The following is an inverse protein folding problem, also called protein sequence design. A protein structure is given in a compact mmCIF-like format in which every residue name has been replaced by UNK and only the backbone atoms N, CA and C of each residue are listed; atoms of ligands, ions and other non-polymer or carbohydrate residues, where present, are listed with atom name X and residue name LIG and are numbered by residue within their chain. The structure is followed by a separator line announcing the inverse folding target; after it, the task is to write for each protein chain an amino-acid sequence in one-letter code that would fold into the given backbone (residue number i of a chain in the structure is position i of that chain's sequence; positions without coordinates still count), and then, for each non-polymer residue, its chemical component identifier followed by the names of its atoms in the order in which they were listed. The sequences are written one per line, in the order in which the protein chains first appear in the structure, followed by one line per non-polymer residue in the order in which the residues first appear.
data_IF_039588160736
#
_entry.id   IF_039588160736
#
_cell.length_a   1.000
_cell.length_b   1.000
_cell.length_c   1.000
_cell.angle_alpha   90.00
_cell.angle_beta   90.00
_cell.angle_gamma   90.00
#
_symmetry.space_group_name_H-M   'P 1'
#
loop_
_entity.id
_entity.type
_entity.pdbx_description
1 polymer ?
#
# COMPACT_ATOMS: atom_id res chain seq x y z
N UNK A 1 -1.86 -6.87 34.47
CA UNK A 1 -1.03 -7.78 34.60
C UNK A 1 -0.66 -8.09 32.88
N UNK A 2 0.53 -8.20 33.08
CA UNK A 2 1.59 -7.53 31.37
C UNK A 2 0.97 -9.11 30.39
N UNK A 3 0.12 -8.90 29.49
CA UNK A 3 -0.10 -10.35 29.13
C UNK A 3 1.20 -10.80 28.66
N UNK A 4 1.61 -11.83 28.54
CA UNK A 4 2.91 -12.70 27.78
C UNK A 4 2.43 -13.23 26.60
N UNK A 5 2.56 -12.20 25.88
CA UNK A 5 2.12 -12.34 24.24
C UNK A 5 3.70 -13.39 23.89
N UNK A 6 4.68 -13.34 24.47
CA UNK A 6 5.52 -14.51 23.78
C UNK A 6 5.08 -16.40 23.61
N UNK A 7 4.67 -16.61 24.37
CA UNK A 7 3.77 -17.93 23.81
C UNK A 7 2.70 -18.01 22.43
N UNK A 8 2.25 -16.91 21.73
CA UNK A 8 1.37 -16.48 20.93
C UNK A 8 2.42 -16.65 20.05
N UNK A 9 3.61 -15.77 19.92
CA UNK A 9 4.31 -15.67 19.15
C UNK A 9 5.35 -16.88 18.53
N UNK A 10 5.95 -17.46 19.57
CA UNK A 10 6.43 -18.74 19.26
C UNK A 10 5.08 -19.43 19.17
N UNK A 11 3.93 -20.29 19.05
CA UNK A 11 3.23 -20.69 18.52
C UNK A 11 2.93 -20.20 16.70
N UNK A 12 2.98 -19.16 16.18
CA UNK A 12 2.71 -18.60 15.32
C UNK A 12 4.22 -18.58 14.60
N UNK A 13 5.34 -18.66 14.82
CA UNK A 13 6.86 -18.67 14.60
C UNK A 13 6.77 -20.35 14.08
N UNK A 14 6.02 -21.42 14.96
CA UNK A 14 5.86 -22.42 14.73
C UNK A 14 5.24 -23.22 13.74
N UNK A 15 4.33 -22.36 13.39
CA UNK A 15 3.26 -22.89 12.77
C UNK A 15 3.68 -22.19 11.38
N UNK A 16 4.53 -21.38 11.28
CA UNK A 16 5.29 -21.07 9.68
C UNK A 16 5.88 -21.53 9.29
N UNK A 17 6.76 -22.45 9.56
CA UNK A 17 7.18 -23.61 9.52
C UNK A 17 6.70 -24.82 8.77
N UNK A 18 5.40 -25.05 8.72
CA UNK A 18 4.23 -26.00 8.76
C UNK A 18 3.86 -25.33 7.38
N UNK A 19 3.91 -24.03 6.95
CA UNK A 19 3.17 -23.30 5.88
C UNK A 19 4.01 -24.12 4.55
N UNK A 20 5.25 -24.22 4.92
CA UNK A 20 6.31 -24.35 3.84
C UNK A 20 6.24 -25.99 3.18
N UNK A 21 5.24 -27.03 4.20
CA UNK A 21 4.55 -28.63 3.44
C UNK A 21 3.73 -28.06 2.78
N UNK A 22 2.89 -26.76 2.63
CA UNK A 22 1.78 -27.52 2.45
C UNK A 22 1.65 -27.10 0.47
N UNK A 23 1.24 -27.34 0.11
CA UNK A 23 1.09 -27.35 -1.58
C UNK A 23 0.70 -25.92 -1.83
N UNK A 24 0.76 -25.79 -3.19
CA UNK A 24 -0.25 -24.43 -3.47
C UNK A 24 -1.69 -24.40 -4.39
N UNK A 25 -1.63 -25.85 -4.55
CA UNK A 25 -3.24 -26.49 -4.42
C UNK A 25 -4.33 -26.44 -3.31
N UNK A 26 -3.01 -27.03 -2.37
CA UNK A 26 -3.86 -26.99 -0.63
C UNK A 26 -4.53 -25.17 -0.19
N UNK A 27 -3.58 -24.73 -0.55
CA UNK A 27 -3.20 -23.04 -0.57
C UNK A 27 -4.59 -22.46 -1.28
N UNK A 28 -4.68 -23.04 -2.39
CA UNK A 28 -5.17 -22.46 -3.07
C UNK A 28 -7.49 -22.74 -2.90
N UNK A 29 -7.06 -23.97 -2.27
CA UNK A 29 -8.35 -24.88 -1.73
C UNK A 29 -8.87 -23.67 -0.51
N UNK A 30 -8.16 -23.94 0.53
CA UNK A 30 -7.90 -22.83 1.82
C UNK A 30 -8.65 -21.59 1.20
N UNK A 31 -7.74 -20.74 0.76
CA UNK A 31 -8.18 -19.50 0.06
C UNK A 31 -9.73 -19.38 0.08
N UNK A 32 -10.15 -20.32 -1.78
CA UNK A 32 -11.27 -20.34 -2.09
C UNK A 32 -12.35 -20.70 -0.83
N UNK A 33 -12.18 -21.76 0.14
CA UNK A 33 -12.95 -21.72 1.41
C UNK A 33 -13.11 -20.78 1.76
N UNK A 34 -11.91 -20.03 2.37
CA UNK A 34 -12.55 -18.58 3.42
C UNK A 34 -13.14 -17.95 2.30
N UNK A 35 -13.04 -17.62 1.56
CA UNK A 35 -14.18 -16.77 0.59
C UNK A 35 -15.31 -17.43 0.61
N UNK A 36 -15.30 -18.50 0.95
CA UNK A 36 -16.95 -19.08 0.38
C UNK A 36 -17.75 -19.08 2.28
N UNK A 37 -16.36 -18.99 3.11
CA UNK A 37 -16.72 -19.02 4.65
C UNK A 37 -17.37 -17.89 4.88
N UNK A 38 -16.28 -16.38 4.40
CA UNK A 38 -16.48 -15.09 4.57
C UNK A 38 -18.48 -14.77 4.05
N UNK A 39 -18.58 -15.56 2.69
CA UNK A 39 -20.28 -15.32 2.00
C UNK A 39 -21.24 -15.94 3.26
N UNK A 40 -20.61 -17.03 3.64
CA UNK A 40 -21.75 -17.54 4.84
C UNK A 40 -21.85 -17.28 5.92
N UNK A 41 -20.79 -16.78 6.21
CA UNK A 41 -20.84 -16.16 7.71
C UNK A 41 -21.34 -14.63 7.73
N UNK A 42 -21.83 -14.17 6.62
CA UNK A 42 -22.29 -12.54 5.97
C UNK A 42 -22.98 -12.15 7.70
N UNK A 43 -24.00 -12.49 8.00
CA UNK A 43 -24.81 -12.62 8.91
C UNK A 43 -23.71 -12.36 9.72
N UNK A 44 -23.47 -13.22 10.71
CA UNK A 44 -22.48 -13.15 11.76
C UNK A 44 -21.61 -11.91 12.16
N UNK A 45 -20.62 -11.83 10.84
CA UNK A 45 -19.69 -10.80 10.80
C UNK A 45 -20.11 -9.20 10.53
N UNK A 46 -21.85 -8.89 9.98
CA UNK A 46 -22.67 -8.11 10.13
C UNK A 46 -22.95 -7.62 11.41
N UNK A 47 -23.15 -8.48 12.47
CA UNK A 47 -23.80 -8.45 13.23
C UNK A 47 -22.61 -8.05 14.52
N UNK A 48 -21.48 -8.71 14.26
CA UNK A 48 -20.23 -7.77 15.21
C UNK A 48 -19.73 -6.14 14.44
N UNK A 49 -19.65 -6.26 13.36
CA UNK A 49 -19.56 -4.83 13.00
C UNK A 49 -20.00 -4.13 13.75
N UNK A 50 -21.46 -4.08 13.18
CA UNK A 50 -22.87 -3.34 14.00
C UNK A 50 -22.16 -2.59 15.59
N UNK A 51 -21.46 -3.74 16.32
CA UNK A 51 -21.24 -3.43 17.59
C UNK A 51 -20.31 -2.44 17.72
N UNK A 52 -19.22 -2.54 16.45
CA UNK A 52 -18.10 -1.72 16.42
C UNK A 52 -18.62 -0.16 16.00
N UNK A 53 -19.71 -0.22 14.85
CA UNK A 53 -20.13 0.71 14.31
C UNK A 53 -21.20 1.76 15.23
N UNK A 54 -21.52 0.71 16.41
CA UNK A 54 -22.28 1.58 17.49
C UNK A 54 -21.28 2.19 18.44
N UNK A 55 -20.06 1.94 18.54
CA UNK A 55 -19.23 2.68 19.51
C UNK A 55 -18.78 4.27 18.93
N UNK A 56 -18.98 4.02 17.15
CA UNK A 56 -18.16 5.13 16.46
C UNK A 56 -19.26 6.12 16.28
N UNK A 57 -18.89 7.75 16.14
CA UNK A 57 -19.65 8.29 15.83
C UNK A 57 -19.93 8.93 14.14
N UNK A 58 -21.14 8.65 13.22
CA UNK A 58 -20.91 8.95 12.21
C UNK A 58 -20.59 9.53 11.27
N UNK A 59 -20.43 10.88 11.89
CA UNK A 59 -19.43 12.02 11.35
C UNK A 59 -18.20 11.35 11.39
N UNK A 60 -17.49 10.76 12.04
CA UNK A 60 -15.57 10.39 12.26
C UNK A 60 -15.88 9.52 10.81
N UNK A 61 -14.66 10.42 9.97
CA UNK A 61 -14.21 10.25 8.76
C UNK A 61 -13.87 8.39 8.84
N UNK A 62 -13.62 7.81 9.69
CA UNK A 62 -12.94 6.45 9.96
C UNK A 62 -14.31 5.73 9.64
N UNK A 63 -15.34 6.34 10.06
CA UNK A 63 -16.81 5.62 10.05
C UNK A 63 -17.23 4.66 8.94
N UNK A 64 -17.09 5.45 7.81
CA UNK A 64 -17.33 4.56 6.40
C UNK A 64 -16.08 3.23 6.32
N UNK A 65 -15.01 3.62 6.55
CA UNK A 65 -13.86 2.70 6.46
C UNK A 65 -14.17 1.53 7.08
N UNK A 66 -14.46 1.83 8.64
CA UNK A 66 -15.19 0.64 9.36
C UNK A 66 -16.39 -0.17 9.20
N UNK A 67 -17.59 0.49 8.23
CA UNK A 67 -18.57 -0.20 7.55
C UNK A 67 -18.71 -1.54 7.57
N UNK A 68 -19.03 -2.28 7.19
CA UNK A 68 -18.81 -3.82 6.67
C UNK A 68 -20.45 -3.90 5.71
N UNK A 69 -20.72 -4.04 4.46
CA UNK A 69 -21.72 -4.33 3.90
C UNK A 69 -22.19 -6.01 3.18
N UNK A 70 -22.74 -6.05 3.22
CA UNK A 70 -23.00 -7.92 2.43
C UNK A 70 -22.13 -7.46 0.98
N UNK A 71 -22.33 -6.27 -0.02
CA UNK A 71 -21.35 -6.25 -0.62
C UNK A 71 -19.75 -5.68 -0.72
N UNK A 72 -19.48 -5.14 0.53
CA UNK A 72 -18.61 -5.38 0.51
C UNK A 72 -17.64 -6.85 0.93
N UNK A 73 -18.23 -7.44 1.69
CA UNK A 73 -18.01 -8.71 1.90
C UNK A 73 -18.16 -9.81 0.63
N UNK A 74 -18.82 -9.41 -0.18
CA UNK A 74 -18.68 -10.09 -1.57
C UNK A 74 -17.68 -9.81 -2.63
N UNK A 75 -17.47 -8.31 -2.37
CA UNK A 75 -16.00 -8.17 -2.87
C UNK A 75 -14.65 -8.48 -2.35
N UNK A 76 -14.57 -8.57 -0.93
CA UNK A 76 -13.15 -9.23 -0.28
C UNK A 76 -13.12 -10.46 -0.94
N UNK A 77 -14.33 -11.37 -0.62
CA UNK A 77 -14.41 -12.74 -1.18
C UNK A 77 -14.16 -12.94 -2.64
N UNK A 78 -14.41 -11.83 -3.21
CA UNK A 78 -13.76 -11.87 -4.94
C UNK A 78 -12.29 -11.75 -5.10
N UNK A 79 -11.86 -11.15 -3.99
CA UNK A 79 -10.21 -10.53 -3.50
C UNK A 79 -9.61 -11.96 -3.94
N UNK A 80 -10.36 -12.40 -2.50
CA UNK A 80 -9.63 -13.67 -2.16
C UNK A 80 -9.40 -14.64 -2.83
N UNK A 81 -10.42 -15.19 -3.96
CA UNK A 81 -10.62 -15.82 -4.85
C UNK A 81 -9.45 -15.77 -5.52
N UNK A 82 -9.51 -14.44 -6.30
CA UNK A 82 -8.24 -13.41 -6.81
C UNK A 82 -6.90 -13.84 -6.62
N UNK A 83 -6.77 -13.77 -5.67
CA UNK A 83 -5.55 -14.08 -4.56
C UNK A 83 -5.15 -15.71 -4.85
N UNK A 84 -6.00 -16.47 -4.75
CA UNK A 84 -6.01 -18.03 -5.11
C UNK A 84 -5.64 -18.22 -6.21
N UNK A 85 -6.08 -17.12 -7.43
CA UNK A 85 -5.49 -17.67 -9.15
C UNK A 85 -3.72 -17.31 -9.17
N UNK A 86 -3.87 -16.57 -8.63
CA UNK A 86 -2.17 -15.97 -9.05
C UNK A 86 -0.93 -16.81 -8.67
N UNK A 87 -0.16 -17.06 -9.26
CA UNK A 87 1.19 -17.87 -9.51
C UNK A 87 1.56 -17.94 -8.28
N UNK A 88 2.24 -18.68 -7.02
CA UNK A 88 2.76 -18.99 -5.92
C UNK A 88 3.94 -17.95 -6.85
N UNK A 89 4.73 -17.02 -6.11
CA UNK A 89 5.98 -16.52 -5.55
C UNK A 89 6.94 -17.72 -5.16
N UNK A 90 6.54 -18.76 -4.60
CA UNK A 90 8.25 -19.16 -3.70
C UNK A 90 8.50 -20.34 -4.81
N UNK A 91 9.65 -20.98 -4.38
CA UNK A 91 10.54 -21.76 -5.26
C UNK A 91 10.93 -21.02 -6.39
N UNK A 92 10.55 -19.87 -6.61
CA UNK A 92 11.35 -19.07 -7.72
C UNK A 92 12.98 -19.71 -8.46
N UNK A 93 13.28 -19.67 -9.51
CA UNK A 93 14.91 -19.46 -9.37
C UNK A 93 14.71 -18.33 -10.13
N UNK A 94 15.54 -17.52 -9.13
CA UNK A 94 15.79 -15.84 -9.17
C UNK A 94 17.27 -15.58 -10.02
N UNK A 95 18.23 -16.60 -9.67
CA UNK A 95 19.25 -16.67 -10.27
C UNK A 95 20.17 -18.23 -10.09
N UNK A 96 20.90 -18.86 -11.19
CA UNK A 96 21.47 -20.11 -11.29
C UNK A 96 22.81 -20.28 -11.75
N UNK A 97 23.82 -20.61 -11.11
CA UNK A 97 24.67 -20.74 -11.47
C UNK A 97 25.95 -21.68 -10.83
N UNK A 98 27.00 -22.16 -12.52
CA UNK A 98 27.82 -23.49 -11.76
C UNK A 98 28.98 -22.58 -11.41
N UNK A 99 29.51 -23.24 -10.57
CA UNK A 99 31.11 -23.20 -10.32
C UNK A 99 32.02 -23.93 -10.87
N UNK A 100 33.40 -22.84 -11.16
CA UNK A 100 34.28 -24.36 -11.85
C UNK A 100 34.92 -25.31 -11.21
N UNK A 101 34.39 -25.60 -9.93
CA UNK A 101 34.64 -26.51 -8.96
C UNK A 101 33.91 -27.27 -8.69
N UNK A 102 32.27 -27.22 -9.72
CA UNK A 102 31.42 -28.12 -9.90
C UNK A 102 30.23 -27.50 -8.90
N UNK A 103 30.20 -26.59 -8.44
CA UNK A 103 29.09 -26.53 -7.01
C UNK A 103 28.29 -26.05 -7.82
N UNK A 104 27.20 -25.85 -7.90
CA UNK A 104 25.92 -25.28 -8.14
C UNK A 104 25.22 -24.44 -7.29
N UNK A 105 24.88 -23.02 -7.53
CA UNK A 105 24.22 -21.93 -6.74
C UNK A 105 23.06 -21.81 -7.20
N UNK A 106 21.63 -22.20 -6.38
CA UNK A 106 20.64 -21.41 -7.44
C UNK A 106 20.10 -20.96 -6.19
N UNK A 107 19.55 -19.24 -6.45
CA UNK A 107 18.91 -18.31 -5.32
C UNK A 107 17.43 -18.84 -5.89
N UNK A 108 16.93 -19.14 -4.48
CA UNK A 108 15.11 -19.42 -4.95
C UNK A 108 14.50 -18.30 -3.91
N UNK A 109 13.02 -17.71 -4.35
CA UNK A 109 12.17 -17.27 -3.41
C UNK A 109 11.39 -17.76 -2.69
N UNK A 110 12.01 -17.38 -1.41
CA UNK A 110 11.59 -18.03 0.14
C UNK A 110 10.24 -17.22 0.98
N UNK A 111 9.37 -17.66 1.49
CA UNK A 111 8.43 -16.74 2.81
C UNK A 111 9.73 -15.64 3.29
N UNK A 112 9.17 -14.25 3.90
CA UNK A 112 9.79 -14.00 5.06
C UNK A 112 9.99 -15.01 6.54
N UNK A 113 8.55 -15.29 7.02
CA UNK A 113 8.11 -15.84 7.77
C UNK A 113 6.96 -15.20 8.52
N UNK A 114 7.43 -14.79 9.44
CA UNK A 114 6.36 -14.14 10.31
C UNK A 114 6.04 -12.83 10.31
N UNK A 115 4.89 -12.46 9.71
CA UNK A 115 4.64 -11.01 9.34
C UNK A 115 3.76 -10.46 10.29
N UNK A 116 4.42 -9.03 10.85
CA UNK A 116 3.55 -8.62 11.98
C UNK A 116 2.92 -7.48 10.94
N UNK A 117 1.43 -7.32 11.09
CA UNK A 117 0.56 -6.15 10.41
C UNK A 117 0.21 -5.15 11.49
N UNK A 118 0.42 -4.12 11.90
CA UNK A 118 -0.54 -3.04 12.77
C UNK A 118 -1.33 -2.19 11.57
N UNK A 119 -2.71 -2.39 11.93
CA UNK A 119 -3.58 -1.13 11.10
C UNK A 119 -5.22 -0.48 12.01
N UNK A 120 -5.57 0.36 11.36
CA UNK A 120 -6.48 0.99 12.14
C UNK A 120 -7.63 0.96 11.51
N UNK A 121 -8.72 0.40 12.09
CA UNK A 121 -10.50 0.98 11.49
C UNK A 121 -10.65 0.58 10.11
N UNK A 122 -10.33 -0.67 9.77
CA UNK A 122 -10.18 -1.05 8.50
C UNK A 122 -10.34 -2.92 8.36
N UNK A 123 -11.91 -3.47 8.66
CA UNK A 123 -11.99 -4.95 9.02
C UNK A 123 -11.31 -5.74 7.74
N UNK A 124 -11.80 -5.29 6.60
CA UNK A 124 -11.37 -5.89 5.51
C UNK A 124 -9.66 -6.30 5.79
N UNK A 125 -9.27 -5.13 6.19
CA UNK A 125 -7.54 -5.66 6.44
C UNK A 125 -7.13 -7.07 6.40
N UNK A 126 -8.15 -7.69 7.34
CA UNK A 126 -7.67 -9.49 8.30
C UNK A 126 -8.01 -10.08 6.69
N UNK A 127 -8.76 -10.13 6.15
CA UNK A 127 -9.08 -11.00 5.18
C UNK A 127 -7.66 -10.70 3.98
N UNK A 128 -7.45 -9.19 3.61
CA UNK A 128 -6.64 -9.31 2.61
C UNK A 128 -5.10 -9.31 3.03
N UNK A 129 -4.73 -9.23 3.87
CA UNK A 129 -3.49 -9.51 4.78
C UNK A 129 -3.38 -11.28 5.05
N UNK A 130 -4.32 -12.09 5.07
CA UNK A 130 -4.10 -13.03 5.77
C UNK A 130 -4.25 -13.88 4.49
N UNK A 131 -5.08 -13.63 3.00
CA UNK A 131 -5.01 -14.16 1.57
C UNK A 131 -3.41 -14.00 1.09
N UNK A 132 -2.71 -12.91 1.25
CA UNK A 132 -1.57 -12.28 0.71
C UNK A 132 -0.77 -13.12 1.76
N UNK A 133 -0.24 -12.90 2.96
CA UNK A 133 0.78 -13.63 3.54
C UNK A 133 0.59 -15.61 3.36
N UNK A 134 -0.81 -16.31 3.31
CA UNK A 134 -0.72 -17.41 3.57
C UNK A 134 -0.50 -17.77 1.96
N UNK A 135 -0.81 -17.12 0.91
CA UNK A 135 -0.50 -17.49 -0.52
C UNK A 135 0.78 -17.35 -0.99
N UNK A 136 1.79 -16.48 0.04
CA UNK A 136 3.25 -16.27 -0.27
C UNK A 136 3.84 -16.96 0.73
N UNK A 137 3.02 -17.57 1.46
CA UNK A 137 3.81 -19.06 2.56
C UNK A 137 4.11 -18.30 3.83
N UNK A 138 3.30 -17.20 4.51
CA UNK A 138 4.06 -16.20 5.90
C UNK A 138 2.52 -17.24 6.68
N UNK A 139 3.13 -16.86 7.63
CA UNK A 139 2.55 -16.90 9.27
C UNK A 139 2.25 -15.16 9.04
N UNK A 140 0.85 -14.40 9.83
CA UNK A 140 1.16 -13.26 10.25
C UNK A 140 0.05 -13.06 11.54
N UNK A 141 0.42 -11.99 12.19
CA UNK A 141 0.07 -11.81 13.53
C UNK A 141 -0.43 -10.02 13.00
N UNK A 142 -1.76 -10.27 13.23
CA UNK A 142 -3.11 -9.16 12.97
C UNK A 142 -3.01 -8.43 14.65
N UNK A 143 -2.45 -6.86 14.91
CA UNK A 143 -2.78 -6.20 15.14
C UNK A 143 -3.66 -5.04 15.03
N UNK A 144 -5.23 -5.27 15.25
CA UNK A 144 -6.33 -4.23 14.35
C UNK A 144 -6.18 -2.98 15.76
N UNK A 145 -6.91 -1.75 15.81
CA UNK A 145 -6.99 -0.97 16.45
C UNK A 145 -8.23 -1.47 16.78
N UNK A 146 -8.70 -0.96 18.21
CA UNK A 146 -10.27 -1.13 19.19
C UNK A 146 -11.41 -0.43 18.51
N UNK A 147 -11.15 0.32 17.22
CA UNK A 147 -12.55 0.88 16.36
C UNK A 147 -13.00 -0.55 15.94
N UNK A 148 -12.07 -1.40 15.78
CA UNK A 148 -12.66 -2.62 14.83
C UNK A 148 -12.50 -3.90 15.47
N UNK A 149 -12.39 -4.01 17.18
CA UNK A 149 -12.16 -5.24 17.67
C UNK A 149 -12.60 -6.77 17.17
N UNK A 150 -14.50 -6.27 17.66
CA UNK A 150 -15.18 -7.30 17.23
C UNK A 150 -15.66 -7.81 15.71
N UNK A 151 -15.44 -7.08 15.07
CA UNK A 151 -15.23 -7.21 13.44
C UNK A 151 -14.09 -8.03 13.19
N UNK A 152 -13.10 -7.51 13.88
CA UNK A 152 -11.93 -8.61 13.64
C UNK A 152 -11.84 -9.74 14.07
N UNK A 153 -12.24 -9.90 15.36
CA UNK A 153 -12.08 -11.16 16.03
C UNK A 153 -13.02 -12.27 15.29
N UNK A 154 -14.63 -11.62 14.89
CA UNK A 154 -15.15 -12.26 13.79
C UNK A 154 -14.32 -13.21 12.42
N UNK A 155 -13.83 -12.05 12.05
CA UNK A 155 -13.30 -12.19 10.82
C UNK A 155 -12.40 -13.59 11.23
N UNK A 156 -11.59 -13.49 12.02
CA UNK A 156 -10.43 -14.48 12.39
C UNK A 156 -11.03 -16.11 12.90
N UNK A 157 -12.11 -15.92 13.35
CA UNK A 157 -13.01 -16.57 13.22
C UNK A 157 -13.53 -18.03 12.63
N UNK A 158 -13.73 -17.20 11.40
CA UNK A 158 -14.13 -17.03 10.43
C UNK A 158 -13.03 -17.72 9.42
N UNK A 159 -11.91 -17.55 9.67
CA UNK A 159 -10.45 -17.78 8.67
C UNK A 159 -10.32 -19.27 9.56
N UNK A 160 -10.07 -19.35 10.86
CA UNK A 160 -9.73 -20.37 11.94
C UNK A 160 -10.78 -21.60 11.78
N UNK A 161 -11.82 -21.49 11.71
CA UNK A 161 -12.76 -22.12 11.55
C UNK A 161 -12.83 -23.49 9.99
N UNK A 162 -12.30 -22.84 9.09
CA UNK A 162 -11.60 -23.06 7.68
C UNK A 162 -10.19 -23.54 8.05
N UNK A 163 -9.76 -23.02 8.38
CA UNK A 163 -7.86 -24.04 8.81
C UNK A 163 -8.05 -25.34 9.40
N UNK A 164 -8.98 -25.17 10.50
CA UNK A 164 -9.19 -26.13 11.13
C UNK A 164 -9.59 -27.49 10.13
N UNK A 165 -10.62 -27.34 9.21
CA UNK A 165 -11.20 -28.30 8.26
C UNK A 165 -10.43 -28.88 7.76
N UNK A 166 -8.79 -27.79 7.29
CA UNK A 166 -7.94 -28.64 6.15
C UNK A 166 -6.84 -28.71 7.30
N UNK A 167 -7.33 -29.35 8.33
CA UNK A 167 -6.14 -29.51 9.33
C UNK A 167 -4.66 -28.54 9.27
N UNK A 168 -4.89 -27.81 9.13
CA UNK A 168 -4.06 -26.51 9.38
C UNK A 168 -3.75 -25.91 10.47
N UNK A 169 -2.90 -25.72 11.00
CA UNK A 169 -2.39 -25.12 11.87
C UNK A 169 -2.82 -23.30 12.40
N UNK A 170 -4.16 -23.26 12.87
CA UNK A 170 -4.83 -22.21 13.03
C UNK A 170 -3.31 -21.15 13.96
N UNK A 171 -2.87 -20.95 14.49
CA UNK A 171 -1.69 -20.13 14.77
C UNK A 171 -0.91 -19.88 13.47
N UNK A 172 -1.29 -19.88 11.80
CA UNK A 172 -0.72 -19.14 11.37
C UNK A 172 -1.48 -17.86 10.59
N UNK A 173 -2.66 -17.28 11.52
CA UNK A 173 -2.79 -16.00 11.68
C UNK A 173 -3.20 -15.89 13.23
N UNK A 174 -2.78 -14.96 13.90
CA UNK A 174 -3.43 -14.45 15.05
C UNK A 174 -3.39 -13.22 15.30
N UNK A 175 -4.48 -12.87 16.10
CA UNK A 175 -5.10 -11.60 16.50
C UNK A 175 -4.89 -11.63 17.65
N UNK A 176 -3.95 -10.34 17.94
CA UNK A 176 -3.65 -9.59 19.27
C UNK A 176 -4.86 -8.82 19.88
N UNK A 177 -4.24 -8.45 20.89
CA UNK A 177 -5.32 -7.82 21.96
C UNK A 177 -5.46 -6.35 21.04
N UNK A 178 -6.16 -5.73 21.04
CA UNK A 178 -6.34 -4.17 21.04
C UNK A 178 -5.78 -3.23 21.66
N UNK A 179 -5.22 -3.37 22.44
CA UNK A 179 -4.54 -2.69 23.42
C UNK A 179 -3.04 -1.93 23.40
N UNK A 180 -2.58 -1.03 23.84
CA UNK A 180 -1.26 -0.64 23.66
C UNK A 180 -0.03 -1.38 23.89
N UNK A 181 -0.32 -2.41 24.77
CA UNK A 181 0.41 -3.34 25.62
C UNK A 181 1.18 -4.05 24.31
N UNK A 182 0.02 -5.08 23.75
CA UNK A 182 0.40 -5.96 22.42
C UNK A 182 0.88 -4.90 21.69
N UNK A 183 0.31 -3.83 20.97
CA UNK A 183 1.40 -2.93 20.37
C UNK A 183 2.90 -2.97 20.64
N UNK A 184 3.46 -2.74 21.58
CA UNK A 184 4.73 -2.53 22.02
C UNK A 184 5.37 -4.02 22.26
N UNK A 185 4.04 -4.92 22.18
CA UNK A 185 4.96 -6.30 22.73
C UNK A 185 5.53 -7.03 21.52
N UNK A 186 4.27 -6.37 20.14
CA UNK A 186 4.54 -6.77 18.81
C UNK A 186 6.06 -5.68 18.07
N UNK A 187 5.82 -4.63 18.57
CA UNK A 187 7.67 -3.93 18.15
C UNK A 187 8.57 -4.03 18.74
N UNK A 188 8.26 -5.26 19.89
CA UNK A 188 9.43 -5.83 20.41
C UNK A 188 9.68 -7.48 19.75
N UNK A 189 8.92 -8.11 19.24
CA UNK A 189 8.92 -9.59 19.12
C UNK A 189 9.67 -9.67 18.61
N UNK A 190 11.36 -9.39 18.30
CA UNK A 190 12.63 -10.20 17.74
C UNK A 190 13.03 -11.60 18.07
N UNK A 191 13.17 -12.13 16.82
CA UNK A 191 13.37 -13.74 17.14
C UNK A 191 11.94 -14.65 16.56
N UNK A 192 11.20 -13.76 16.95
CA UNK A 192 9.76 -14.43 16.33
C UNK A 192 8.86 -14.05 15.63
N UNK A 193 9.42 -12.51 14.95
CA UNK A 193 8.10 -11.91 14.04
C UNK A 193 9.64 -10.98 13.00
N UNK A 194 9.60 -11.17 11.53
CA UNK A 194 10.44 -11.30 10.67
C UNK A 194 10.80 -9.89 10.35
N UNK A 195 9.24 -9.54 10.02
CA UNK A 195 8.65 -7.93 9.10
C UNK A 195 7.80 -7.37 9.81
N UNK A 196 7.58 -5.87 9.79
CA UNK A 196 5.98 -5.39 10.38
C UNK A 196 6.08 -4.28 9.51
N UNK A 197 4.83 -4.18 8.69
CA UNK A 197 4.05 -3.42 8.39
C UNK A 197 2.86 -3.05 8.50
N UNK A 198 2.59 -1.70 8.78
CA UNK A 198 2.12 -0.43 9.47
C UNK A 198 0.74 -0.35 8.19
N UNK A 199 -0.30 0.09 8.22
CA UNK A 199 -1.49 0.30 8.12
C UNK A 199 -2.88 0.94 8.39
N UNK A 200 -2.44 2.81 8.40
CA UNK A 200 -2.92 3.53 8.65
C UNK A 200 -2.43 4.99 8.42
N UNK A 201 -2.88 6.28 9.63
CA UNK A 201 -2.50 7.04 9.57
C UNK A 201 -0.85 7.25 9.27
N UNK A 202 -0.19 8.29 9.00
CA UNK A 202 0.94 8.92 8.53
C UNK A 202 1.95 9.23 10.13
N UNK A 203 0.71 9.10 11.26
CA UNK A 203 1.11 9.23 13.15
C UNK A 203 1.48 7.70 13.33
N UNK A 204 0.87 6.90 12.92
CA UNK A 204 1.23 5.04 13.03
C UNK A 204 2.17 4.72 12.47
N UNK A 205 2.39 5.09 11.45
CA UNK A 205 3.21 4.72 10.58
C UNK A 205 5.02 5.00 10.93
N UNK A 206 4.46 6.43 11.38
CA UNK A 206 6.24 7.01 12.22
C UNK A 206 6.25 6.64 13.55
N UNK A 207 5.39 6.18 14.16
CA UNK A 207 5.09 5.43 15.65
C UNK A 207 5.80 4.43 15.45
N UNK A 208 5.02 3.64 14.50
CA UNK A 208 6.11 1.69 14.25
C UNK A 208 7.59 2.02 13.47
N UNK A 209 7.73 3.09 13.19
CA UNK A 209 9.18 3.17 12.28
C UNK A 209 9.77 3.55 13.32
N UNK A 210 9.95 4.88 14.33
CA UNK A 210 10.14 4.88 14.92
C UNK A 210 10.56 3.94 16.04
N UNK A 211 9.69 3.07 16.66
CA UNK A 211 9.18 2.22 18.10
C UNK A 211 9.63 0.57 17.78
N UNK A 212 9.65 0.30 16.46
CA UNK A 212 9.83 -0.99 15.97
C UNK A 212 11.66 -1.35 16.16
N UNK A 213 11.80 -2.62 17.10
CA UNK A 213 13.08 -3.19 16.63
C UNK A 213 12.65 -4.49 15.90
N UNK A 214 12.07 -4.50 14.76
CA UNK A 214 12.04 -5.26 14.07
C UNK A 214 12.20 -4.46 12.71
N UNK A 215 12.29 -5.33 11.49
CA UNK A 215 12.54 -4.43 10.23
C UNK A 215 11.34 -4.09 9.89
N UNK A 216 10.93 -2.69 9.20
CA UNK A 216 9.40 -2.55 8.95
C UNK A 216 9.43 -1.70 7.49
N UNK A 217 8.39 -2.57 6.96
CA UNK A 217 7.91 -2.12 5.12
C UNK A 217 7.29 -0.97 5.76
N UNK A 218 7.35 0.26 5.50
CA UNK A 218 6.49 1.78 5.72
C UNK A 218 5.48 1.60 3.91
N UNK A 219 3.92 2.07 4.63
CA UNK A 219 3.23 2.32 3.45
C UNK A 219 3.19 3.84 3.70
N UNK A 220 4.07 4.82 3.28
CA UNK A 220 4.21 5.89 3.39
C UNK A 220 3.33 6.76 2.94
N UNK A 221 2.85 7.93 3.39
CA UNK A 221 2.06 9.58 2.65
C UNK A 221 1.88 9.12 1.09
N UNK A 222 0.72 9.59 0.52
CA UNK A 222 1.50 9.56 -0.55
C UNK A 222 0.95 11.20 -1.29
N UNK A 223 2.01 12.06 -1.28
CA UNK A 223 1.97 13.38 -1.92
C UNK A 223 2.75 13.40 -3.37
N UNK A 224 1.89 13.30 -4.21
CA UNK A 224 1.82 13.03 -5.55
C UNK A 224 2.10 14.46 -6.09
N UNK A 225 3.24 14.51 -7.35
CA UNK A 225 3.18 15.44 -8.16
C UNK A 225 2.83 15.36 -9.92
N UNK A 226 2.70 16.27 -10.47
CA UNK A 226 2.45 16.14 -12.08
C UNK A 226 2.89 17.36 -12.29
N UNK A 227 3.93 17.51 -13.39
CA UNK A 227 5.06 18.50 -13.81
C UNK A 227 4.25 18.60 -15.00
N UNK A 228 3.70 19.88 -15.58
CA UNK A 228 3.57 20.09 -16.61
C UNK A 228 4.78 21.05 -17.30
N UNK A 229 5.24 20.33 -18.05
CA UNK A 229 6.55 20.55 -18.84
C UNK A 229 6.63 21.79 -20.00
N UNK A 230 7.15 22.36 -20.35
CA UNK A 230 6.72 23.66 -21.40
C UNK A 230 6.99 22.34 -22.70
N UNK A 231 6.81 21.42 -23.03
CA UNK A 231 6.93 20.77 -24.21
C UNK A 231 5.65 20.24 -24.11
N UNK A 232 4.59 20.56 -22.95
CA UNK A 232 3.45 19.11 -22.00
C UNK A 232 2.48 19.43 -23.20
N UNK A 233 1.44 18.57 -23.68
CA UNK A 233 0.11 18.48 -24.80
C UNK A 233 -0.86 18.94 -23.62
N UNK A 234 -1.57 20.01 -23.98
CA UNK A 234 -2.40 20.71 -23.09
C UNK A 234 -3.86 19.61 -22.70
N UNK A 235 -4.41 18.77 -24.01
CA UNK A 235 -5.31 18.02 -23.64
C UNK A 235 -4.87 16.96 -22.93
N UNK A 236 -4.08 15.90 -22.97
CA UNK A 236 -3.38 15.46 -22.13
C UNK A 236 -3.07 15.69 -21.03
N UNK A 237 -2.74 16.99 -20.48
CA UNK A 237 -2.55 17.36 -19.32
C UNK A 237 -3.68 17.88 -18.35
N UNK A 238 -4.53 18.01 -18.97
CA UNK A 238 -6.08 18.45 -18.50
C UNK A 238 -6.41 16.93 -17.87
N UNK A 239 -6.47 15.88 -19.25
CA UNK A 239 -7.02 14.62 -18.79
C UNK A 239 -6.03 13.65 -17.65
N UNK A 240 -4.99 13.85 -17.48
CA UNK A 240 -4.45 13.49 -16.38
C UNK A 240 -4.82 14.38 -14.88
N UNK A 241 -4.58 15.54 -15.18
CA UNK A 241 -4.50 16.24 -13.85
C UNK A 241 -5.73 15.70 -13.18
N UNK A 242 -6.88 16.00 -14.16
CA UNK A 242 -8.62 15.82 -13.76
C UNK A 242 -8.48 14.27 -12.93
N UNK A 243 -8.14 13.14 -13.45
CA UNK A 243 -7.93 11.94 -13.08
C UNK A 243 -7.13 11.57 -12.16
N UNK A 244 -6.31 12.26 -11.96
CA UNK A 244 -5.27 11.86 -10.82
C UNK A 244 -5.76 12.77 -9.59
N UNK A 245 -6.53 13.66 -9.87
CA UNK A 245 -6.90 14.49 -8.53
C UNK A 245 -8.50 14.18 -8.09
N UNK A 246 -9.09 13.44 -8.94
CA UNK A 246 -10.73 13.60 -8.60
C UNK A 246 -11.19 11.74 -8.60
N UNK A 247 -10.43 11.19 -9.17
CA UNK A 247 -10.84 9.59 -9.64
C UNK A 247 -11.52 9.08 -8.02
N UNK A 248 -10.22 9.77 -7.05
CA UNK A 248 -10.85 9.24 -5.79
C UNK A 248 -9.82 9.82 -5.16
N UNK A 249 -10.23 10.74 -3.67
CA UNK A 249 -9.47 11.96 -3.42
C UNK A 249 -8.59 11.08 -2.04
N UNK A 250 -9.33 9.92 -1.21
CA UNK A 250 -8.74 9.56 -0.08
C UNK A 250 -7.88 8.33 -0.01
N UNK A 251 -7.08 8.58 -1.59
CA UNK A 251 -5.67 7.55 -1.61
C UNK A 251 -4.97 8.02 -1.63
N UNK A 252 -3.81 7.40 -1.23
CA UNK A 252 -2.71 7.73 -1.32
C UNK A 252 -1.97 8.02 -2.92
N UNK A 253 -2.39 8.12 -4.28
CA UNK A 253 -2.12 8.04 -5.27
C UNK A 253 -2.74 9.13 -5.84
N UNK A 254 -3.65 10.08 -4.94
CA UNK A 254 -4.20 11.22 -6.12
C UNK A 254 -3.42 12.21 -6.05
N UNK A 255 -3.56 13.57 -7.05
CA UNK A 255 -2.67 13.80 -6.70
C UNK A 255 -3.01 15.43 -5.72
N UNK A 256 -1.36 15.74 -5.62
CA UNK A 256 -1.71 16.90 -4.56
C UNK A 256 -1.12 18.12 -4.84
N UNK A 257 -0.26 18.43 -5.62
CA UNK A 257 0.44 19.44 -6.49
C UNK A 257 0.92 19.39 -8.39
N UNK A 258 -0.02 20.34 -8.88
CA UNK A 258 0.33 20.53 -9.93
C UNK A 258 1.86 21.24 -10.00
N UNK A 259 2.71 21.11 -11.20
CA UNK A 259 3.60 22.08 -11.19
C UNK A 259 3.52 22.22 -12.52
N UNK A 260 3.86 23.74 -13.02
CA UNK A 260 3.85 24.20 -13.74
C UNK A 260 4.89 24.79 -14.51
N UNK A 261 5.20 24.73 -15.87
CA UNK A 261 6.34 26.02 -16.72
C UNK A 261 6.10 27.01 -16.38
N UNK A 262 6.67 28.21 -16.53
CA UNK A 262 6.05 29.35 -16.50
C UNK A 262 5.30 29.90 -18.17
N UNK A 263 6.50 29.37 -19.01
CA UNK A 263 5.78 29.57 -19.88
C UNK A 263 4.82 29.15 -20.85
N UNK A 264 3.95 28.21 -19.89
CA UNK A 264 2.53 27.74 -20.01
C UNK A 264 1.83 27.92 -18.98
N UNK A 265 1.91 29.04 -18.07
CA UNK A 265 0.57 29.64 -17.29
C UNK A 265 -0.21 29.93 -17.61
N UNK A 266 -0.51 30.36 -19.50
CA UNK A 266 -1.86 30.63 -20.16
C UNK A 266 -2.74 29.13 -20.49
N UNK A 267 -1.89 27.99 -20.15
CA UNK A 267 -2.68 26.96 -20.80
C UNK A 267 -3.66 25.63 -18.77
N UNK A 268 -2.95 27.11 -18.09
CA UNK A 268 -3.26 26.78 -16.63
C UNK A 268 -5.08 26.61 -17.13
N UNK A 269 -5.96 27.78 -17.14
CA UNK A 269 -7.06 27.67 -17.07
C UNK A 269 -7.92 26.47 -17.86
N UNK A 270 -7.50 25.56 -18.84
CA UNK A 270 -7.89 24.97 -20.03
C UNK A 270 -7.11 23.19 -19.02
N UNK A 271 -6.11 23.72 -18.18
CA UNK A 271 -5.51 22.10 -17.54
C UNK A 271 -6.47 21.61 -16.48
N UNK A 272 -6.79 23.01 -15.58
CA UNK A 272 -8.07 23.17 -14.29
C UNK A 272 -9.49 22.88 -14.77
N UNK A 273 -9.96 22.98 -15.99
CA UNK A 273 -11.26 23.59 -16.55
C UNK A 273 -12.03 22.14 -15.87
N UNK A 274 -11.71 20.99 -15.84
CA UNK A 274 -12.38 20.07 -15.95
C UNK A 274 -12.61 20.13 -14.02
N UNK A 275 -11.85 20.33 -13.34
CA UNK A 275 -11.60 20.30 -11.81
C UNK A 275 -12.98 20.91 -11.31
N UNK A 276 -13.24 22.40 -11.52
CA UNK A 276 -14.21 22.74 -11.30
C UNK A 276 -15.96 22.09 -11.45
N UNK A 277 -16.06 21.15 -11.96
CA UNK A 277 -17.20 20.69 -12.14
C UNK A 277 -17.22 19.46 -10.64
N UNK A 278 -15.83 19.40 -10.45
CA UNK A 278 -15.46 18.02 -8.94
C UNK A 278 -15.40 19.07 -8.08
N UNK A 279 -15.43 20.60 -8.06
CA UNK A 279 -15.34 21.56 -6.98
C UNK A 279 -13.80 21.49 -6.03
N UNK A 280 -12.57 21.08 -6.85
CA UNK A 280 -11.69 21.23 -6.48
C UNK A 280 -11.12 22.58 -5.86
N UNK A 281 -10.75 22.80 -4.86
CA UNK A 281 -10.22 24.03 -4.17
C UNK A 281 -8.54 24.29 -4.33
N UNK A 282 -8.15 25.24 -5.50
CA UNK A 282 -6.81 25.34 -5.72
C UNK A 282 -6.08 26.39 -5.01
N UNK A 283 -5.04 25.56 -4.82
CA UNK A 283 -4.26 26.50 -3.71
C UNK A 283 -2.71 26.98 -4.86
N UNK A 284 -3.04 28.00 -5.39
CA UNK A 284 -1.92 28.66 -6.25
C UNK A 284 -0.91 29.65 -5.70
N UNK A 285 0.27 29.91 -6.23
CA UNK A 285 1.14 30.63 -6.10
C UNK A 285 0.78 31.71 -6.89
N UNK A 286 1.13 32.87 -7.05
CA UNK A 286 1.26 34.23 -6.96
C UNK A 286 0.97 34.05 -8.83
N UNK A 287 1.67 33.86 -9.52
CA UNK A 287 1.24 33.84 -10.90
C UNK A 287 0.63 32.68 -11.13
N UNK A 288 0.42 31.25 -10.51
CA UNK A 288 -1.14 30.69 -10.96
C UNK A 288 -2.06 31.36 -10.75
N UNK A 289 -1.97 31.83 -9.25
CA UNK A 289 -3.09 32.71 -9.37
C UNK A 289 -3.82 33.39 -9.86
N UNK A 290 -3.00 34.55 -11.01
CA UNK A 290 -3.20 35.33 -11.59
C UNK A 290 -3.36 34.31 -12.92
N UNK A 291 -3.30 33.39 -12.95
CA UNK A 291 -3.84 33.10 -14.41
C UNK A 291 -4.55 32.11 -14.57
N UNK A 292 -5.34 31.87 -13.29
CA UNK A 292 -6.37 30.97 -12.76
C UNK A 292 -7.52 32.18 -12.39
N UNK A 293 -6.88 33.78 -12.10
CA UNK A 293 -8.40 34.58 -11.67
C UNK A 293 -9.34 35.14 -12.61
N UNK A 294 -10.23 34.83 -12.47
CA UNK A 294 -11.63 35.52 -14.06
C UNK A 294 -12.13 33.59 -14.70
N UNK A 295 -10.58 33.21 -14.42
CA UNK A 295 -10.58 31.63 -15.01
C UNK A 295 -10.85 30.58 -14.29
N UNK A 296 -11.14 30.54 -13.06
CA UNK A 296 -11.48 29.48 -11.98
C UNK A 296 -12.27 30.26 -11.16
N UNK A 297 -13.46 29.12 -10.39
CA UNK A 297 -14.53 30.19 -9.49
C UNK A 297 -13.74 30.91 -8.23
N UNK A 298 -14.09 31.68 -8.09
CA UNK A 298 -13.39 32.72 -6.83
C UNK A 298 -13.31 31.63 -5.54
N UNK A 299 -14.34 31.11 -5.14
CA UNK A 299 -14.40 30.61 -3.70
C UNK A 299 -13.23 28.96 -3.81
N UNK A 300 -13.16 28.81 -4.65
CA UNK A 300 -12.15 27.72 -5.18
C UNK A 300 -11.26 28.27 -5.41
N UNK A 301 -10.58 29.13 -5.56
CA UNK A 301 -9.23 29.82 -5.67
C UNK A 301 -8.87 30.25 -4.55
N UNK A 302 -7.68 30.03 -3.68
CA UNK A 302 -7.16 30.36 -2.89
C UNK A 302 -5.56 30.63 -2.81
N UNK A 303 -4.93 31.92 -2.53
CA UNK A 303 -3.92 31.94 -2.48
C UNK A 303 -2.58 30.22 -1.81
N UNK A 304 -1.62 30.15 -2.28
CA UNK A 304 -0.75 29.34 -1.88
C UNK A 304 0.44 29.82 -0.45
N UNK A 305 0.42 28.97 0.26
CA UNK A 305 1.36 29.04 1.45
C UNK A 305 2.66 28.08 1.43
N UNK A 306 3.84 28.52 2.09
CA UNK A 306 4.50 27.35 2.28
C UNK A 306 4.48 25.53 2.54
N UNK A 307 3.18 26.24 3.30
CA UNK A 307 2.43 24.66 4.21
C UNK A 307 1.86 24.18 2.90
N UNK A 308 1.55 24.76 1.62
CA UNK A 308 0.34 24.10 0.81
C UNK A 308 1.37 23.22 -0.35
N UNK A 309 2.17 23.35 -0.10
CA UNK A 309 3.20 22.47 -0.75
C UNK A 309 4.05 21.11 0.05
N UNK A 310 3.93 20.08 0.18
CA UNK A 310 4.59 18.65 0.46
C UNK A 310 3.39 18.33 1.40
N UNK A 311 2.21 18.93 1.12
CA UNK A 311 0.68 18.18 1.89
C UNK A 311 0.16 17.08 1.15
N UNK A 312 -0.22 15.96 2.32
CA UNK A 312 -1.22 15.01 1.44
C UNK A 312 -2.30 15.81 1.89
N UNK A 313 -3.26 16.28 0.71
CA UNK A 313 -4.70 16.71 0.62
C UNK A 313 -6.00 15.68 1.41
N UNK A 314 -5.85 14.43 0.81
CA UNK A 314 -6.92 13.52 0.88
C UNK A 314 -8.49 14.15 0.66
N UNK A 315 -8.07 15.63 -0.36
CA UNK A 315 -9.46 15.75 -0.59
C UNK A 315 -9.44 16.06 -1.54
N UNK A 316 -10.61 17.09 -2.13
CA UNK A 316 -10.99 17.92 -3.28
C UNK A 316 -9.71 18.98 -2.95
N UNK A 317 -8.53 18.78 -3.07
CA UNK A 317 -7.86 20.21 -2.56
C UNK A 317 -6.54 19.77 -3.53
N UNK A 318 -6.11 20.57 -3.87
CA UNK A 318 -4.76 20.92 -4.73
C UNK A 318 -4.26 21.97 -4.76
N UNK A 319 -2.67 21.70 -4.66
CA UNK A 319 -1.85 22.82 -5.03
C UNK A 319 -0.87 23.24 -6.14
N UNK A 320 -0.96 24.29 -6.45
CA UNK A 320 -0.11 24.69 -8.47
C UNK A 320 0.83 25.43 -8.24
N UNK A 321 2.02 25.06 -7.98
CA UNK A 321 3.07 25.71 -8.28
C UNK A 321 3.69 26.01 -10.13
N UNK A 322 4.24 27.60 -9.60
CA UNK A 322 5.02 27.53 -10.92
C UNK A 322 6.56 27.90 -10.46
N UNK A 323 7.59 27.34 -11.74
CA UNK A 323 8.81 26.82 -12.12
C UNK A 323 9.06 28.03 -13.28
N UNK A 324 10.37 28.23 -13.28
CA UNK A 324 11.32 28.98 -14.48
C UNK A 324 11.59 27.68 -15.52
N UNK A 325 11.91 26.74 -14.89
CA UNK A 325 12.71 25.64 -15.34
C UNK A 325 12.16 24.25 -14.98
N UNK A 326 13.03 23.37 -16.25
CA UNK A 326 12.73 21.43 -15.32
C UNK A 326 13.72 21.94 -14.56
N UNK A 327 14.71 21.68 -14.03
CA UNK A 327 15.53 22.14 -12.84
C UNK A 327 14.84 22.63 -11.60
N UNK A 328 14.25 23.22 -11.31
CA UNK A 328 13.53 24.24 -10.23
C UNK A 328 12.28 23.19 -9.94
N UNK A 329 11.39 22.38 -11.59
CA UNK A 329 10.25 21.11 -11.11
C UNK A 329 11.14 20.30 -10.43
N UNK A 330 12.19 19.89 -10.75
CA UNK A 330 13.08 18.74 -9.68
C UNK A 330 13.33 19.19 -8.56
N UNK A 331 13.69 20.25 -8.22
CA UNK A 331 13.80 21.12 -7.28
C UNK A 331 12.86 20.85 -6.11
N UNK A 332 11.72 21.67 -6.82
CA UNK A 332 10.29 21.14 -5.97
C UNK A 332 9.89 19.63 -5.52
N UNK A 333 9.82 18.86 -6.31
CA UNK A 333 9.65 17.56 -6.24
C UNK A 333 10.50 16.99 -4.83
N UNK A 334 11.90 17.24 -5.29
CA UNK A 334 12.96 16.51 -4.25
C UNK A 334 12.45 16.96 -2.72
N UNK A 335 11.88 18.80 -2.74
CA UNK A 335 11.64 18.85 -1.32
C UNK A 335 10.24 18.24 -0.91
N UNK A 336 9.32 18.30 -1.52
CA UNK A 336 8.22 18.27 -1.06
C UNK A 336 7.56 16.60 -1.24
N UNK A 337 8.39 15.80 -2.18
CA UNK A 337 7.55 14.45 -2.10
C UNK A 337 7.69 13.85 -1.04
N UNK A 338 6.62 12.60 -1.08
CA UNK A 338 6.87 11.60 -0.11
C UNK A 338 7.11 10.13 -1.04
N UNK A 339 7.95 10.81 -2.30
CA UNK A 339 8.37 9.83 -3.25
C UNK A 339 7.64 8.44 -3.43
N UNK A 340 6.41 9.33 -3.58
CA UNK A 340 5.33 8.40 -3.73
C UNK A 340 5.22 7.51 -5.53
N UNK A 341 4.70 8.86 -6.05
CA UNK A 341 4.41 8.91 -7.50
C UNK A 341 4.53 10.26 -7.86
N UNK A 342 5.23 10.28 -8.85
CA UNK A 342 5.75 11.52 -9.72
C UNK A 342 5.26 11.29 -11.29
N UNK A 343 5.12 12.76 -11.89
CA UNK A 343 4.09 12.84 -13.47
C UNK A 343 5.16 13.68 -14.10
N UNK A 344 5.62 13.32 -15.09
CA UNK A 344 5.87 14.80 -16.07
C UNK A 344 4.57 14.39 -17.56
N UNK A 345 4.36 15.76 -17.89
CA UNK A 345 3.62 15.56 -18.98
C UNK A 345 4.37 16.48 -20.19
N UNK A 346 5.17 15.61 -20.75
CA UNK A 346 5.68 16.64 -21.77
C UNK A 346 5.94 15.56 -23.21
N UNK A 347 5.86 16.49 -24.29
CA UNK A 347 5.90 15.65 -25.78
C UNK A 347 7.63 15.57 -26.11
N UNK A 348 8.62 15.71 -25.06
CA UNK A 348 10.00 16.01 -25.47
C UNK A 348 10.41 14.45 -24.71
N UNK A 349 10.61 13.94 -25.45
CA UNK A 349 11.71 12.23 -25.26
C UNK A 349 12.82 12.36 -24.13
N UNK A 350 13.66 13.37 -24.56
CA UNK A 350 14.60 13.90 -23.44
C UNK A 350 14.07 14.25 -22.34
N UNK A 351 13.60 15.03 -22.34
CA UNK A 351 12.76 15.54 -21.14
C UNK A 351 12.19 14.34 -20.26
N UNK A 352 11.70 13.49 -21.07
CA UNK A 352 10.91 12.26 -19.93
C UNK A 352 12.45 11.64 -19.64
N UNK A 353 13.09 11.26 -20.76
CA UNK A 353 13.95 10.05 -20.30
C UNK A 353 15.02 10.76 -18.98
N UNK A 354 14.98 11.73 -19.08
CA UNK A 354 15.79 12.67 -17.75
C UNK A 354 14.90 12.66 -16.83
N UNK A 355 13.61 12.64 -16.66
CA UNK A 355 13.07 12.93 -15.17
C UNK A 355 12.83 11.77 -14.89
N UNK A 356 12.08 10.88 -15.59
CA UNK A 356 12.69 9.37 -15.27
C UNK A 356 13.88 8.49 -14.84
N UNK A 357 15.24 9.37 -14.99
CA UNK A 357 16.30 9.09 -14.70
C UNK A 357 16.49 9.92 -13.33
N UNK A 358 16.38 11.00 -12.72
CA UNK A 358 16.38 11.85 -11.69
C UNK A 358 15.90 12.01 -11.00
N UNK A 359 14.55 11.75 -10.99
CA UNK A 359 13.38 11.33 -10.15
C UNK A 359 13.22 10.30 -8.79
N UNK A 360 13.46 10.21 -7.96
CA UNK A 360 14.11 9.42 -7.11
C UNK A 360 12.53 9.03 -6.53
N UNK A 361 11.31 8.81 -6.95
CA UNK A 361 10.32 8.13 -6.31
C UNK A 361 9.67 6.35 -6.60
N UNK A 362 8.65 6.04 -5.74
CA UNK A 362 8.49 4.58 -6.12
C UNK A 362 7.81 4.07 -7.67
N UNK A 363 7.23 5.38 -7.65
CA UNK A 363 6.44 5.35 -9.22
C UNK A 363 6.89 6.70 -9.99
N UNK A 364 7.31 6.40 -11.27
CA UNK A 364 7.69 7.69 -12.47
C UNK A 364 7.43 7.48 -13.75
N UNK A 365 5.88 8.47 -13.70
CA UNK A 365 5.12 8.45 -14.87
C UNK A 365 5.56 9.48 -16.31
N UNK A 366 5.49 9.18 -17.32
CA UNK A 366 5.57 10.01 -18.49
C UNK A 366 4.14 9.76 -19.34
N UNK A 367 3.42 11.12 -19.14
CA UNK A 367 2.25 11.26 -19.86
C UNK A 367 1.07 10.02 -19.15
N UNK A 368 1.61 9.83 -18.09
CA UNK A 368 -0.01 8.82 -17.21
C UNK A 368 -0.05 9.65 -16.08
N UNK A 369 -1.51 9.54 -15.51
CA UNK A 369 -1.90 9.71 -14.43
C UNK A 369 -1.62 8.46 -13.33
N UNK A 370 -0.99 9.51 -11.62
CA UNK A 370 -0.49 8.88 -11.04
C UNK A 370 -1.71 7.94 -10.09
N UNK A 371 -2.85 7.96 -10.79
CA UNK A 371 -4.02 7.01 -10.15
C UNK A 371 -3.84 5.82 -10.67
N UNK A 372 -2.84 5.63 -11.58
CA UNK A 372 -2.16 3.88 -11.82
C UNK A 372 -1.55 3.24 -11.00
N UNK A 373 -1.20 4.36 -9.64
CA UNK A 373 -0.16 3.09 -8.79
C UNK A 373 -1.02 2.19 -7.97
N UNK A 374 -1.06 1.40 -8.53
CA UNK A 374 -2.31 0.44 -8.07
C UNK A 374 -2.01 -0.84 -8.39
N UNK A 375 -1.80 -2.41 -7.42
CA UNK A 375 -1.06 -3.22 -7.28
C UNK A 375 -2.42 -4.16 -8.69
N UNK A 376 -3.28 -3.51 -8.72
CA UNK A 376 -4.49 -4.10 -9.86
C UNK A 376 -3.45 -3.95 -11.29
N UNK A 377 -3.40 -2.43 -11.09
CA UNK A 377 -3.12 -1.97 -12.13
C UNK A 377 -2.10 -2.28 -12.92
N UNK A 378 -0.86 -2.33 -12.19
CA UNK A 378 0.56 -3.33 -12.47
C UNK A 378 0.38 -4.63 -12.67
N UNK A 379 -0.91 -5.06 -12.38
CA UNK A 379 -1.05 -6.71 -12.44
C UNK A 379 -0.63 -7.61 -11.47
N UNK A 380 -0.75 -6.99 -10.26
CA UNK A 380 0.09 -7.99 -9.75
C UNK A 380 -1.31 -8.73 -8.51
N UNK A 381 -2.78 -8.31 -9.44
CA UNK A 381 -3.66 -9.43 -8.76
C UNK A 381 -4.15 -8.70 -7.09
N UNK A 382 -3.52 -8.32 -6.24
CA UNK A 382 -3.48 -8.10 -5.25
C UNK A 382 -2.19 -7.06 -4.70
N UNK A 383 -2.54 -6.05 -3.69
CA UNK A 383 -1.61 -5.51 -3.15
C UNK A 383 -1.94 -5.22 -1.84
N UNK A 384 -0.80 -5.77 -0.43
CA UNK A 384 -0.77 -5.26 1.09
C UNK A 384 -0.63 -4.12 1.25
N UNK A 385 -0.30 -3.06 0.26
CA UNK A 385 0.15 -1.30 0.12
C UNK A 385 1.15 -1.18 -0.45
N UNK A 386 1.23 0.42 -0.74
CA UNK A 386 2.64 0.91 -1.64
C UNK A 386 3.75 1.28 -0.58
N UNK A 387 4.64 0.87 -0.53
CA UNK A 387 5.86 0.82 -0.38
C UNK A 387 7.08 2.27 -0.94
N UNK A 388 7.29 3.39 -0.21
CA UNK A 388 7.88 4.73 -0.71
C UNK A 388 9.91 4.61 -0.17
N UNK A 389 9.78 3.46 0.82
CA UNK A 389 11.30 3.29 1.01
C UNK A 389 12.21 2.32 0.34
N UNK A 390 13.23 2.57 0.29
CA UNK A 390 14.64 2.20 -1.00
C UNK A 390 14.78 0.66 -0.03
N UNK A 391 15.02 0.06 0.92
CA UNK A 391 15.66 -1.03 1.24
C UNK A 391 14.54 -2.23 1.27
N UNK A 392 14.19 -3.21 0.37
CA UNK A 392 13.70 -4.11 0.02
C UNK A 392 12.22 -3.56 -0.82
N UNK A 393 11.22 -3.71 -0.54
CA UNK A 393 9.98 -3.81 -0.98
C UNK A 393 9.85 -1.86 -1.50
N UNK A 394 9.55 -1.60 -2.87
CA UNK A 394 9.29 -0.33 -3.18
C UNK A 394 8.23 -0.29 -4.09
N UNK A 395 6.89 0.71 -3.83
CA UNK A 395 6.00 0.67 -5.03
C UNK A 395 4.95 -0.28 -4.83
N UNK A 396 3.68 -0.55 -5.13
CA UNK A 396 2.88 -1.52 -5.10
C UNK A 396 3.25 -2.89 -4.37
N UNK A 397 2.90 -2.96 -3.11
CA UNK A 397 3.33 -4.30 -3.05
C UNK A 397 2.51 -5.81 -3.12
N UNK A 398 2.76 -6.71 -4.04
CA UNK A 398 2.00 -7.87 -3.87
C UNK A 398 2.53 -9.41 -3.87
N UNK A 399 2.19 -10.17 -3.79
CA UNK A 399 2.89 -11.30 -3.53
C UNK A 399 4.72 -11.53 -3.57
N UNK A 400 5.28 -10.87 -4.66
CA UNK A 400 6.46 -11.17 -4.98
C UNK A 400 7.33 -10.33 -3.42
N UNK A 401 6.60 -9.43 -3.33
CA UNK A 401 7.16 -8.11 -2.23
C UNK A 401 7.01 -8.74 -0.86
N UNK A 402 6.56 -9.54 -0.56
CA UNK A 402 6.28 -10.40 0.57
C UNK A 402 6.75 -11.50 0.87
N UNK A 403 7.98 -11.97 -0.07
CA UNK A 403 9.07 -13.14 0.01
C UNK A 403 10.34 -11.93 -0.12
N UNK A 404 11.49 -13.00 0.49
CA UNK A 404 12.70 -13.01 0.45
C UNK A 404 13.65 -14.29 -0.73
N UNK A 405 14.99 -14.31 0.02
CA UNK A 405 15.39 -15.14 -0.65
C UNK A 405 16.81 -15.75 -0.28
N UNK A 406 16.83 -17.42 -0.41
CA UNK A 406 17.73 -18.18 0.56
C UNK A 406 18.64 -18.63 -1.10
N UNK A 407 20.15 -18.91 -0.61
CA UNK A 407 20.87 -19.90 -1.56
C UNK A 407 20.80 -21.34 -1.80
N UNK A 408 20.43 -22.03 -2.00
CA UNK A 408 20.60 -23.59 -2.36
C UNK A 408 22.19 -23.47 -2.95
N UNK A 409 22.86 -24.66 -2.36
CA UNK A 409 24.04 -24.82 -2.65
C UNK A 409 24.66 -25.84 -3.13
N UNK A 410 24.39 -26.99 -3.97
CA UNK A 410 25.06 -28.22 -4.31
C UNK A 410 26.33 -28.81 -4.47
N UNK A 411 26.44 -29.82 -4.05
CA UNK A 411 28.03 -30.04 -4.76
C UNK A 411 28.23 -31.50 -4.21
N UNK A 412 29.74 -31.87 -4.63
CA UNK A 412 29.73 -33.47 -4.56
C UNK A 412 31.83 -33.31 -3.64
N UNK A 413 31.48 -33.04 -2.52
CA UNK A 413 32.35 -32.74 -1.45
C UNK A 413 33.08 -32.05 -1.47
N UNK A 414 32.74 -30.31 -2.37
CA UNK A 414 34.13 -29.69 -2.03
C UNK A 414 34.29 -28.72 -0.67
N UNK A 415 35.68 -28.38 -1.26
CA UNK A 415 36.38 -28.17 0.51
C UNK A 415 37.12 -26.42 -0.25
N UNK A 416 36.86 -25.75 0.68
CA UNK A 416 37.96 -24.22 0.33
C UNK A 416 39.14 -24.41 1.30
N UNK A 417 40.28 -24.12 1.16
CA UNK A 417 41.32 -23.87 1.48
C UNK A 417 42.02 -22.41 1.79
#
# INVERSE_FOLDING_TARGET
MTTNLNGTFAAVQAASRELALLSDDTINQILNAVADAAIAETPFILSENEKDLARMDKSNPKYDRLKLTEERLKGIAADTRNVATLPSPLGRILKETSRPNGMKLTKVSVPFGVIGIIYEARPNVSFDVFSLCLKSGNACILKGGSDADDSNRAIISVIHKVLEKFHVNPHIVELLPADREATAALLNATGYVDLIIPRGSSNLINFVRENARIPVIETGAGICHTYFDEFGDTRKGADIIHNAKTRRVSVCNALDCTIIHEKRLGDLPALCNQLKKSKVTIYADTQAYQALEGHYPAELLQPATPESFGREFLDYKMAVKTVKSFEDALGHIQENSSRHSECIVTENKERAALFTKIVDAACVYTNVSTAFTDGAQFGLGAEIGISTQKLHARGPMGLEEITSYKWVIEGDGQTRW
#
